data_IF_207984925639
#
_entry.id   IF_207984925639
#
_cell.length_a   1.000
_cell.length_b   1.000
_cell.length_c   1.000
_cell.angle_alpha   90.00
_cell.angle_beta   90.00
_cell.angle_gamma   90.00
#
_symmetry.space_group_name_H-M   'P 1'
#
loop_
_entity.id
_entity.type
_entity.pdbx_description
1 polymer ?
#
# COMPACT_ATOMS: atom_id res chain seq x y z
N UNK A 1 4.85 -6.44 -19.47
CA UNK A 1 5.20 -5.37 -18.60
C UNK A 1 6.18 -5.51 -18.10
N UNK A 2 7.68 -5.14 -17.99
CA UNK A 2 8.44 -6.35 -16.79
C UNK A 2 8.54 -6.22 -15.25
N UNK A 3 7.50 -5.32 -14.87
CA UNK A 3 7.01 -4.99 -13.33
C UNK A 3 6.11 -4.03 -13.00
N UNK A 4 5.70 -3.62 -12.38
CA UNK A 4 5.31 -2.33 -11.48
C UNK A 4 6.22 -2.18 -10.11
N UNK A 5 6.34 -1.15 -9.86
CA UNK A 5 7.80 -0.25 -9.42
C UNK A 5 7.39 0.27 -8.36
N UNK A 6 6.86 1.35 -9.91
CA UNK A 6 6.27 2.67 -9.09
C UNK A 6 4.62 2.95 -9.58
N UNK A 7 4.30 3.66 -8.97
CA UNK A 7 2.47 3.94 -9.42
C UNK A 7 2.85 4.79 -10.76
N UNK A 8 4.26 5.60 -11.29
CA UNK A 8 4.56 5.99 -12.66
C UNK A 8 4.20 4.80 -13.45
N UNK A 9 4.03 4.04 -13.34
CA UNK A 9 4.44 2.66 -14.24
C UNK A 9 3.15 2.54 -14.73
N UNK A 10 1.78 2.82 -14.45
CA UNK A 10 0.29 2.46 -14.62
C UNK A 10 -0.44 4.00 -14.94
N UNK A 11 -0.99 4.08 -15.83
CA UNK A 11 -2.07 5.30 -16.54
C UNK A 11 -3.19 5.71 -15.48
N UNK A 12 -3.89 6.68 -15.70
CA UNK A 12 -5.20 6.06 -14.69
C UNK A 12 -5.96 5.25 -14.91
N UNK A 13 -6.54 5.43 -16.66
CA UNK A 13 -7.19 4.10 -16.80
C UNK A 13 -6.77 2.55 -16.54
N UNK A 14 -5.57 2.68 -15.99
CA UNK A 14 -5.19 1.24 -16.14
C UNK A 14 -5.12 0.87 -14.16
N UNK A 15 -4.91 2.01 -13.94
CA UNK A 15 -5.18 2.09 -11.89
C UNK A 15 -6.76 2.00 -11.81
N UNK A 16 -7.49 2.11 -12.62
CA UNK A 16 -9.18 2.43 -12.77
C UNK A 16 -9.42 1.18 -13.03
N UNK A 17 -9.22 0.07 -13.97
CA UNK A 17 -9.29 -0.65 -14.76
C UNK A 17 -8.56 -1.88 -13.50
N UNK A 18 -7.55 -1.83 -12.49
CA UNK A 18 -7.01 -2.83 -11.98
C UNK A 18 -7.95 -2.55 -10.31
N UNK A 19 -8.67 -1.52 -10.38
CA UNK A 19 -9.74 -1.70 -8.93
C UNK A 19 -11.09 -1.98 -9.27
N UNK A 20 -11.63 -1.61 -10.99
CA UNK A 20 -12.70 -2.86 -11.07
C UNK A 20 -12.37 -4.62 -10.74
N UNK A 21 -10.97 -4.75 -11.40
CA UNK A 21 -10.93 -6.67 -10.87
C UNK A 21 -10.70 -6.46 -9.75
N UNK A 22 -10.15 -5.62 -9.15
CA UNK A 22 -10.36 -5.65 -7.25
C UNK A 22 -11.63 -6.02 -6.74
N UNK A 23 -12.64 -5.43 -7.43
CA UNK A 23 -13.92 -4.82 -6.61
C UNK A 23 -14.59 -6.07 -6.80
N UNK A 24 -14.28 -6.89 -8.09
CA UNK A 24 -15.26 -8.07 -8.69
C UNK A 24 -14.38 -9.26 -8.49
N UNK A 25 -13.47 -9.02 -7.99
CA UNK A 25 -12.65 -10.45 -6.93
C UNK A 25 -12.73 -10.51 -5.31
N UNK A 26 -13.59 -9.43 -4.70
CA UNK A 26 -14.26 -9.50 -3.48
C UNK A 26 -14.37 -10.49 -2.96
N UNK A 27 -15.35 -11.57 -3.64
CA UNK A 27 -15.59 -12.53 -3.10
C UNK A 27 -15.01 -14.12 -3.22
N UNK A 28 -13.88 -14.01 -4.00
CA UNK A 28 -13.09 -14.90 -4.35
C UNK A 28 -12.13 -14.24 -2.90
N UNK A 29 -11.81 -13.61 -2.80
CA UNK A 29 -10.47 -12.80 -1.53
C UNK A 29 -11.37 -13.39 -0.31
N UNK A 30 -12.63 -13.29 -0.29
CA UNK A 30 -13.27 -13.88 1.13
C UNK A 30 -13.62 -15.17 1.17
N UNK A 31 -13.03 -15.90 0.36
CA UNK A 31 -13.32 -17.51 0.20
C UNK A 31 -14.94 -17.85 0.34
N UNK A 32 -15.67 -16.89 -0.71
CA UNK A 32 -17.20 -17.32 -0.98
C UNK A 32 -17.20 -18.24 -2.09
N UNK A 33 -16.55 -18.06 -2.71
CA UNK A 33 -15.78 -18.26 -4.32
C UNK A 33 -14.84 -18.81 -4.83
N UNK A 34 -14.45 -20.05 -5.36
CA UNK A 34 -13.23 -20.39 -5.97
C UNK A 34 -13.08 -20.43 -6.92
N UNK A 35 -12.12 -18.94 -7.59
CA UNK A 35 -11.74 -18.92 -9.25
C UNK A 35 -10.25 -19.22 -8.90
N UNK A 36 -9.72 -20.03 -10.19
CA UNK A 36 -8.70 -20.84 -9.75
C UNK A 36 -7.66 -20.12 -11.29
N UNK A 37 -8.45 -18.82 -11.45
CA UNK A 37 -6.96 -17.84 -12.72
C UNK A 37 -5.96 -18.04 -12.72
N UNK A 38 -4.96 -18.17 -11.73
CA UNK A 38 -3.46 -18.50 -11.89
C UNK A 38 -3.13 -19.27 -11.17
N UNK A 39 -3.95 -20.64 -11.74
CA UNK A 39 -3.48 -22.48 -11.23
C UNK A 39 -2.58 -22.44 -12.27
N UNK A 40 -1.44 -23.38 -11.79
CA UNK A 40 -0.64 -23.51 -12.62
C UNK A 40 0.62 -22.51 -12.35
N UNK A 41 0.65 -21.42 -12.21
CA UNK A 41 1.26 -20.24 -11.80
C UNK A 41 2.09 -20.27 -10.32
N UNK A 42 3.67 -19.97 -10.45
CA UNK A 42 4.04 -19.69 -8.98
C UNK A 42 4.55 -18.29 -8.97
N UNK A 43 4.46 -17.61 -8.11
CA UNK A 43 4.83 -16.69 -7.22
C UNK A 43 6.27 -16.73 -6.29
N UNK A 44 7.27 -15.88 -6.74
CA UNK A 44 7.96 -15.94 -5.71
C UNK A 44 7.89 -14.54 -4.90
N UNK A 45 7.96 -15.11 -3.51
CA UNK A 45 7.81 -14.33 -3.10
C UNK A 45 9.20 -14.40 -1.94
N UNK A 46 9.80 -13.05 -2.37
CA UNK A 46 11.37 -12.39 -1.85
C UNK A 46 11.21 -11.28 -0.83
N UNK A 47 11.40 -11.40 0.04
CA UNK A 47 11.43 -10.73 1.63
C UNK A 47 12.78 -10.34 1.85
N UNK A 48 13.39 -9.53 1.50
CA UNK A 48 14.79 -9.24 2.06
C UNK A 48 14.85 -8.41 3.82
N UNK A 49 13.51 -7.90 3.74
CA UNK A 49 13.64 -7.62 5.31
C UNK A 49 12.26 -7.96 5.52
N UNK A 50 11.74 -7.77 7.70
CA UNK A 50 10.73 -8.22 8.06
C UNK A 50 9.63 -7.75 7.48
N UNK A 51 8.26 -8.19 6.76
CA UNK A 51 7.13 -7.83 6.71
C UNK A 51 6.04 -8.51 6.74
N UNK A 52 5.64 -8.98 7.88
CA UNK A 52 4.37 -10.27 8.16
C UNK A 52 3.09 -9.67 7.03
N UNK A 53 2.52 -8.90 7.44
CA UNK A 53 1.28 -8.48 6.28
C UNK A 53 1.63 -8.25 4.66
N UNK A 54 2.59 -7.60 4.53
CA UNK A 54 2.85 -7.64 3.02
C UNK A 54 3.27 -9.14 2.42
N UNK A 55 4.22 -9.57 3.13
CA UNK A 55 4.33 -11.14 2.62
C UNK A 55 3.19 -12.44 2.86
N UNK A 56 2.50 -12.01 3.67
CA UNK A 56 1.40 -13.15 3.87
C UNK A 56 0.19 -12.82 2.84
N UNK A 57 0.05 -11.36 2.52
CA UNK A 57 -1.18 -11.05 1.57
C UNK A 57 -0.47 -11.35 0.26
N UNK A 58 0.67 -11.26 -0.12
CA UNK A 58 1.11 -11.72 -1.40
C UNK A 58 0.75 -13.37 -1.76
N UNK A 59 1.08 -14.06 -0.34
CA UNK A 59 1.15 -15.22 -0.74
C UNK A 59 -0.57 -15.85 -0.72
N UNK A 60 -1.33 -15.33 0.26
CA UNK A 60 -2.82 -15.26 0.38
C UNK A 60 -3.74 -15.05 -0.96
N UNK A 61 -2.70 -13.87 -1.57
CA UNK A 61 -3.48 -13.62 -2.85
C UNK A 61 -3.10 -14.30 -4.17
N UNK A 62 -2.05 -15.35 -4.09
CA UNK A 62 -1.80 -15.83 -5.25
C UNK A 62 -2.66 -17.52 -4.93
N UNK A 63 -2.74 -17.78 -3.61
CA UNK A 63 -3.56 -18.67 -3.40
C UNK A 63 -4.88 -18.73 -3.67
N UNK A 64 -5.44 -17.16 -3.08
CA UNK A 64 -7.02 -17.65 -3.43
C UNK A 64 -7.07 -17.67 -5.24
N UNK A 65 -6.09 -17.38 -5.80
CA UNK A 65 -6.41 -17.68 -7.28
C UNK A 65 -5.69 -18.60 -7.79
N UNK A 66 -5.78 -19.96 -7.39
CA UNK A 66 -5.57 -21.18 -7.30
C UNK A 66 -3.70 -20.94 -7.76
N UNK A 67 -3.31 -20.24 -7.30
CA UNK A 67 -1.38 -20.57 -7.83
C UNK A 67 -0.72 -21.08 -6.85
N UNK A 68 0.57 -21.03 -6.72
CA UNK A 68 1.52 -21.59 -5.81
C UNK A 68 2.72 -20.29 -5.47
N UNK A 69 3.15 -20.79 -4.43
CA UNK A 69 3.89 -19.69 -3.74
C UNK A 69 5.07 -20.55 -3.66
N UNK A 70 6.16 -19.65 -3.66
CA UNK A 70 7.59 -20.25 -3.17
C UNK A 70 8.13 -19.38 -2.56
N UNK A 71 8.27 -18.92 -1.50
CA UNK A 71 9.19 -18.20 -0.14
C UNK A 71 10.46 -18.03 -0.33
N UNK A 72 11.26 -16.83 -0.37
CA UNK A 72 12.61 -16.89 0.08
C UNK A 72 12.56 -16.95 1.93
N UNK A 73 13.06 -18.09 2.58
CA UNK A 73 13.25 -18.66 3.82
C UNK A 73 14.00 -17.11 4.58
N UNK A 74 13.95 -17.16 5.90
CA UNK A 74 14.92 -16.37 6.58
C UNK A 74 16.52 -16.25 5.73
N UNK A 75 16.51 -15.03 5.47
CA UNK A 75 17.60 -14.29 4.43
C UNK A 75 18.65 -14.61 5.48
N UNK A 76 18.58 -15.03 6.56
CA UNK A 76 19.71 -15.32 7.73
C UNK A 76 20.78 -16.63 7.32
N UNK A 77 19.69 -17.39 6.92
CA UNK A 77 19.70 -18.90 6.31
C UNK A 77 19.63 -18.79 4.84
N UNK A 78 19.39 -18.12 4.01
CA UNK A 78 19.43 -17.75 2.81
C UNK A 78 20.99 -18.25 2.24
N UNK A 79 21.11 -18.29 0.89
CA UNK A 79 22.72 -18.10 0.59
C UNK A 79 23.24 -16.51 0.26
N UNK A 80 22.21 -15.68 0.68
CA UNK A 80 22.67 -14.22 1.23
C UNK A 80 23.75 -13.98 1.81
N UNK A 81 23.82 -14.87 2.92
CA UNK A 81 24.42 -14.71 4.15
C UNK A 81 26.13 -15.26 3.42
N UNK A 82 25.71 -16.10 2.52
CA UNK A 82 27.18 -16.57 1.74
C UNK A 82 28.13 -15.46 0.93
N UNK A 83 27.31 -14.38 0.71
CA UNK A 83 27.08 -13.06 -0.26
C UNK A 83 27.27 -13.51 -1.76
N UNK A 84 25.93 -14.20 -2.17
CA UNK A 84 25.07 -14.50 -2.96
C UNK A 84 24.75 -12.80 -3.57
N UNK A 85 25.12 -12.35 -4.89
CA UNK A 85 24.36 -11.26 -5.01
C UNK A 85 22.98 -10.85 -5.24
N UNK A 86 22.06 -9.93 -5.19
CA UNK A 86 20.79 -9.94 -5.70
C UNK A 86 20.46 -10.49 -6.69
N UNK A 87 21.85 -10.10 -8.02
CA UNK A 87 21.23 -10.91 -9.52
C UNK A 87 21.34 -11.93 -9.70
N UNK A 88 22.12 -12.56 -8.82
CA UNK A 88 21.95 -14.30 -9.05
C UNK A 88 20.86 -14.45 -8.27
N UNK A 89 20.14 -14.41 -6.99
CA UNK A 89 18.97 -14.45 -6.67
C UNK A 89 18.47 -14.37 -7.37
N UNK A 90 18.17 -13.34 -8.41
CA UNK A 90 17.06 -12.71 -9.21
C UNK A 90 17.08 -13.94 -10.63
N UNK A 91 17.70 -14.06 -10.64
CA UNK A 91 18.35 -14.52 -12.02
C UNK A 91 18.14 -16.58 -11.86
N UNK A 92 18.14 -16.78 -10.49
CA UNK A 92 17.72 -18.35 -10.15
C UNK A 92 16.54 -18.29 -10.07
N UNK A 93 15.65 -17.29 -8.91
CA UNK A 93 14.24 -17.58 -8.98
C UNK A 93 13.57 -17.03 -10.41
N UNK A 94 13.61 -16.46 -11.36
CA UNK A 94 13.36 -15.95 -12.80
C UNK A 94 12.81 -17.48 -13.16
N UNK A 95 14.14 -18.52 -12.60
CA UNK A 95 13.73 -19.77 -13.46
C UNK A 95 13.15 -20.67 -12.94
N UNK A 96 12.10 -20.60 -11.84
CA UNK A 96 11.64 -21.07 -11.00
C UNK A 96 10.14 -20.94 -11.01
N UNK A 97 9.81 -19.28 -11.45
CA UNK A 97 8.76 -18.53 -11.02
C UNK A 97 7.93 -17.95 -12.60
N UNK A 98 6.63 -17.62 -12.42
CA UNK A 98 6.25 -17.23 -13.31
C UNK A 98 6.05 -15.46 -12.92
N UNK A 99 6.27 -15.01 -11.75
CA UNK A 99 6.20 -13.98 -11.07
C UNK A 99 6.91 -13.69 -9.86
N UNK A 100 7.81 -12.45 -9.60
CA UNK A 100 8.35 -12.23 -7.91
C UNK A 100 7.74 -10.85 -7.49
N UNK A 101 6.99 -11.30 -6.11
CA UNK A 101 6.80 -10.61 -5.25
C UNK A 101 8.49 -9.78 -4.33
N UNK A 102 8.92 -8.58 -4.94
CA UNK A 102 9.61 -8.01 -3.60
C UNK A 102 10.00 -7.36 -2.97
N UNK A 103 10.42 -7.62 -1.57
CA UNK A 103 10.68 -6.45 -0.53
C UNK A 103 12.24 -5.80 -0.27
N UNK A 104 12.72 -5.25 -0.42
CA UNK A 104 13.93 -5.04 -0.35
C UNK A 104 14.47 -4.02 0.96
N UNK A 105 15.29 -3.95 1.37
CA UNK A 105 15.67 -2.73 2.66
C UNK A 105 16.86 -1.47 1.71
N UNK A 106 16.79 -1.79 0.49
CA UNK A 106 17.93 -0.63 -0.31
C UNK A 106 16.76 -0.06 -1.50
N UNK A 107 16.90 1.21 -1.42
CA UNK A 107 16.19 1.92 -2.58
C UNK A 107 16.65 1.69 -4.25
N UNK A 108 15.95 1.73 -5.08
CA UNK A 108 16.41 0.91 -6.27
C UNK A 108 16.37 -0.24 -6.47
N UNK A 109 16.35 -1.46 -5.44
CA UNK A 109 16.37 -3.31 -5.71
C UNK A 109 15.45 -3.51 -6.48
N UNK A 110 14.20 -2.60 -6.28
CA UNK A 110 13.15 -3.96 -7.61
C UNK A 110 13.28 -3.05 -8.89
N UNK A 111 14.02 -2.14 -9.24
CA UNK A 111 14.54 -1.31 -10.45
C UNK A 111 15.39 -2.42 -10.45
N UNK A 112 16.53 -3.07 -10.27
CA UNK A 112 17.67 -3.41 -10.36
C UNK A 112 16.86 -4.78 -10.82
N UNK A 113 16.02 -5.65 -9.92
CA UNK A 113 15.83 -6.81 -10.15
C UNK A 113 14.96 -6.59 -11.40
N UNK A 114 13.89 -5.84 -11.45
CA UNK A 114 12.82 -5.77 -12.87
C UNK A 114 14.00 -5.60 -14.15
N UNK A 115 14.82 -5.07 -14.17
CA UNK A 115 15.80 -5.08 -15.28
C UNK A 115 16.79 -6.37 -15.69
N UNK A 116 16.77 -7.14 -14.20
CA UNK A 116 17.71 -8.03 -14.25
C UNK A 116 16.59 -9.34 -14.86
N UNK A 117 15.50 -9.83 -14.12
CA UNK A 117 14.62 -10.57 -14.86
C UNK A 117 13.68 -10.86 -15.48
N UNK A 118 13.53 -11.90 -16.46
CA UNK A 118 11.80 -11.92 -17.54
C UNK A 118 10.73 -12.23 -16.93
N UNK A 119 10.42 -12.58 -16.05
CA UNK A 119 9.37 -12.45 -15.34
C UNK A 119 8.74 -11.19 -14.32
N UNK A 120 7.53 -10.88 -14.35
CA UNK A 120 7.07 -9.44 -13.85
C UNK A 120 7.35 -9.43 -12.31
N UNK A 121 8.23 -8.43 -12.17
CA UNK A 121 8.44 -7.63 -10.55
C UNK A 121 7.31 -6.93 -9.95
N UNK A 122 6.57 -7.53 -8.81
CA UNK A 122 5.79 -6.70 -7.90
C UNK A 122 6.85 -6.06 -7.03
N UNK A 123 6.91 -4.61 -6.83
CA UNK A 123 7.47 -3.99 -5.37
C UNK A 123 6.53 -3.98 -4.45
N UNK A 124 7.05 -4.51 -3.45
CA UNK A 124 6.28 -4.56 -1.91
C UNK A 124 6.83 -3.95 -0.89
N UNK A 125 8.03 -2.81 -1.42
CA UNK A 125 8.50 -2.19 -0.84
C UNK A 125 10.17 -2.04 -0.93
N UNK A 126 11.11 -0.70 -1.32
CA UNK A 126 12.11 -1.14 -1.57
C UNK A 126 12.75 0.13 -0.82
N UNK A 127 13.28 -0.01 0.53
CA UNK A 127 13.62 0.99 1.46
C UNK A 127 13.11 2.14 1.80
N UNK A 128 13.85 3.21 1.14
CA UNK A 128 12.74 4.88 1.51
C UNK A 128 12.05 5.23 -0.06
N UNK A 129 12.36 4.25 -0.65
CA UNK A 129 11.57 4.38 -2.38
C UNK A 129 10.44 4.29 -2.28
N UNK A 130 9.84 3.06 -2.92
CA UNK A 130 8.65 3.08 -3.41
C UNK A 130 7.34 1.78 -2.60
N UNK A 131 6.52 1.69 -2.65
CA UNK A 131 5.67 0.69 -2.41
C UNK A 131 4.45 0.72 -2.86
N UNK A 132 4.65 0.75 -4.58
CA UNK A 132 2.72 0.82 -5.31
C UNK A 132 1.65 -0.23 -5.02
N UNK A 133 1.89 -0.88 -4.47
CA UNK A 133 0.96 -1.80 -3.97
C UNK A 133 0.23 -1.76 -2.68
N UNK A 134 0.83 -0.73 -2.03
CA UNK A 134 0.57 0.10 -0.67
C UNK A 134 -0.36 0.76 -1.34
N UNK A 135 0.05 1.75 -2.29
CA UNK A 135 -0.67 2.66 -2.78
C UNK A 135 -2.41 2.20 -3.30
N UNK A 136 -2.27 1.14 -4.29
CA UNK A 136 -2.97 0.29 -4.96
C UNK A 136 -4.51 0.18 -4.43
N UNK A 137 -3.86 -0.27 -2.63
CA UNK A 137 -5.08 -1.11 -1.35
C UNK A 137 -5.08 0.45 -0.94
N UNK A 138 -4.70 1.19 -0.81
CA UNK A 138 -5.26 2.70 -0.33
C UNK A 138 -6.13 3.41 -1.15
N UNK A 139 -5.88 3.57 -2.56
CA UNK A 139 -7.21 3.86 -3.06
C UNK A 139 -8.23 3.12 -3.39
N UNK A 140 -8.02 1.58 -3.55
CA UNK A 140 -9.41 0.57 -3.68
C UNK A 140 -10.10 0.70 -2.24
N UNK A 141 -9.33 1.19 -1.20
CA UNK A 141 -10.29 1.32 -0.14
C UNK A 141 -10.96 2.31 0.49
N UNK A 142 -10.16 3.77 -0.43
CA UNK A 142 -10.90 4.54 -0.48
C UNK A 142 -12.14 5.01 -1.29
N UNK A 143 -11.63 4.34 -2.46
CA UNK A 143 -13.17 4.23 -3.62
C UNK A 143 -14.40 3.21 -3.12
N UNK A 144 -14.15 2.08 -2.03
CA UNK A 144 -15.11 1.81 -1.71
C UNK A 144 -15.72 1.68 -0.70
N UNK A 145 -15.06 3.07 0.34
CA UNK A 145 -15.65 3.72 1.19
C UNK A 145 -16.26 5.07 0.25
N UNK A 146 -16.24 5.93 -0.71
CA UNK A 146 -17.01 6.59 -1.02
C UNK A 146 -17.66 6.64 -2.58
N UNK A 147 -16.90 5.48 -3.24
CA UNK A 147 -17.71 5.35 -4.07
C UNK A 147 -16.80 6.10 -5.54
N UNK A 148 -16.36 7.18 -5.46
CA UNK A 148 -15.25 7.68 -6.02
C UNK A 148 -13.61 8.04 -5.39
N UNK A 149 -12.64 8.40 -6.20
CA UNK A 149 -11.44 8.83 -6.43
C UNK A 149 -11.29 10.37 -6.16
N UNK A 150 -12.74 11.17 -6.89
CA UNK A 150 -12.23 12.80 -7.30
C UNK A 150 -12.83 13.31 -6.20
N UNK A 151 -12.29 14.57 -5.85
CA UNK A 151 -12.81 15.55 -5.12
C UNK A 151 -12.64 15.39 -4.13
N UNK A 152 -12.49 14.29 -3.31
CA UNK A 152 -12.24 13.99 -1.72
C UNK A 152 -11.21 14.85 -1.06
N UNK A 153 -11.42 15.08 0.14
CA UNK A 153 -10.45 15.74 0.87
C UNK A 153 -9.72 14.86 1.81
N UNK A 154 -8.00 14.91 1.55
CA UNK A 154 -7.93 13.70 2.13
C UNK A 154 -6.51 14.66 2.56
N UNK A 155 -7.20 13.77 4.46
CA UNK A 155 -5.93 14.36 5.46
C UNK A 155 -4.62 13.13 5.46
N UNK A 156 -3.24 13.14 5.41
CA UNK A 156 -2.41 13.03 5.61
C UNK A 156 -1.50 13.27 6.34
N UNK A 157 -1.55 12.26 7.63
CA UNK A 157 -1.26 12.96 9.16
C UNK A 157 -0.07 12.17 9.77
N UNK A 158 0.61 12.66 10.49
CA UNK A 158 1.52 12.06 11.57
C UNK A 158 3.32 12.58 10.56
N UNK A 159 4.32 11.39 10.21
CA UNK A 159 5.38 10.95 9.99
C UNK A 159 5.39 11.54 8.36
N UNK A 160 5.04 12.49 8.04
CA UNK A 160 5.09 12.96 6.92
C UNK A 160 6.52 13.41 5.82
N UNK A 161 7.38 13.57 6.97
CA UNK A 161 8.83 13.33 6.25
C UNK A 161 9.50 12.24 6.05
N UNK A 162 9.67 11.24 6.48
CA UNK A 162 9.88 9.84 6.34
C UNK A 162 8.67 9.00 5.79
N UNK A 163 7.36 8.85 5.77
CA UNK A 163 6.48 8.22 5.32
C UNK A 163 6.46 7.96 4.12
N UNK A 164 7.56 6.87 3.45
CA UNK A 164 7.75 6.56 1.71
C UNK A 164 6.25 6.27 1.24
N UNK A 165 4.42 5.80 2.27
CA UNK A 165 3.53 5.77 1.70
C UNK A 165 2.78 6.73 1.48
N UNK A 166 2.68 7.62 2.61
CA UNK A 166 2.15 9.45 2.06
C UNK A 166 3.07 10.19 0.69
N UNK A 167 3.93 10.11 0.84
CA UNK A 167 4.70 10.20 -0.79
C UNK A 167 3.91 9.67 -1.83
N UNK A 168 4.05 8.50 -2.22
CA UNK A 168 3.15 7.51 -2.96
C UNK A 168 1.87 7.86 -3.00
N UNK A 169 0.98 8.10 -2.05
CA UNK A 169 -0.34 8.16 -2.31
C UNK A 169 -0.91 9.83 -2.11
N UNK A 170 0.03 10.70 -2.25
CA UNK A 170 -0.06 11.96 -2.49
C UNK A 170 -0.17 12.39 -3.79
N UNK A 171 0.79 11.59 -4.53
CA UNK A 171 0.86 11.62 -5.66
C UNK A 171 -0.31 11.10 -6.58
N UNK A 172 -0.75 9.77 -6.06
CA UNK A 172 -1.87 9.18 -7.05
C UNK A 172 -3.01 9.96 -6.67
N UNK A 173 -3.31 10.48 -5.20
CA UNK A 173 -4.71 11.23 -5.31
C UNK A 173 -4.51 12.29 -5.62
N UNK A 174 -3.43 13.40 -6.05
CA UNK A 174 -3.68 14.39 -6.96
C UNK A 174 -3.80 13.91 -8.07
N UNK A 175 -3.37 13.13 -9.34
CA UNK A 175 -3.57 12.20 -10.19
C UNK A 175 -5.10 12.14 -10.25
N UNK A 176 -6.11 11.80 -9.10
CA UNK A 176 -7.31 11.79 -9.17
C UNK A 176 -8.04 13.17 -8.98
N UNK A 177 -7.63 14.01 -8.39
CA UNK A 177 -8.24 15.51 -8.72
C UNK A 177 -8.61 15.59 -6.74
N UNK A 178 -7.83 14.79 -5.29
CA UNK A 178 -7.98 14.81 -4.63
C UNK A 178 -7.58 16.30 -4.03
N UNK A 179 -7.89 16.74 -3.11
CA UNK A 179 -7.67 18.03 -2.11
C UNK A 179 -6.88 17.32 -1.27
N UNK A 180 -5.37 17.70 -1.15
CA UNK A 180 -4.50 17.14 0.07
C UNK A 180 -4.40 17.88 1.14
N UNK A 181 -4.34 17.56 2.08
CA UNK A 181 -4.04 18.49 3.37
C UNK A 181 -2.86 17.44 4.16
N UNK A 182 -2.01 18.18 4.18
CA UNK A 182 -0.61 17.88 5.28
C UNK A 182 -0.64 18.34 6.63
N UNK A 183 -1.42 17.16 7.61
CA UNK A 183 -1.02 17.55 9.07
C UNK A 183 0.25 16.46 10.02
N UNK A 184 0.95 16.98 10.36
CA UNK A 184 2.24 16.98 10.62
C UNK A 184 3.24 18.44 11.71
N UNK A 185 3.53 17.29 12.54
CA UNK A 185 4.59 18.54 13.39
C UNK A 185 5.37 19.37 12.09
N UNK A 186 6.26 20.22 12.83
CA UNK A 186 7.35 21.39 11.72
C UNK A 186 8.21 20.39 11.52
N UNK A 187 8.72 19.34 12.39
CA UNK A 187 9.97 18.45 12.10
C UNK A 187 9.69 17.70 11.28
N UNK A 188 8.32 16.92 10.83
CA UNK A 188 7.40 16.15 9.87
C UNK A 188 7.23 16.58 8.85
N UNK A 189 6.89 17.56 8.75
CA UNK A 189 6.59 18.00 7.18
C UNK A 189 7.03 17.44 6.25
N UNK A 190 6.31 17.40 5.17
CA UNK A 190 6.25 16.67 3.94
C UNK A 190 7.19 17.03 3.44
N UNK A 191 8.15 16.92 2.35
CA UNK A 191 9.59 17.18 1.80
C UNK A 191 9.00 18.36 1.06
N UNK A 192 9.49 19.41 0.89
CA UNK A 192 9.59 20.67 0.43
C UNK A 192 9.42 20.52 -1.42
N UNK A 193 10.38 19.23 -1.36
CA UNK A 193 10.19 19.01 -3.19
C UNK A 193 8.88 18.17 -3.43
N UNK A 194 8.88 17.11 -2.82
CA UNK A 194 6.99 16.89 -2.92
C UNK A 194 6.04 17.73 -3.29
N UNK A 195 5.51 18.72 -2.48
CA UNK A 195 5.06 19.65 -2.08
C UNK A 195 5.02 21.00 -3.51
N UNK A 196 6.07 20.77 -3.90
CA UNK A 196 6.36 21.69 -5.15
C UNK A 196 5.93 20.85 -6.28
N UNK A 197 6.20 19.65 -6.30
CA UNK A 197 5.67 18.56 -7.84
C UNK A 197 4.42 18.72 -7.31
N UNK A 198 4.01 18.31 -6.91
CA UNK A 198 2.33 18.26 -6.80
C UNK A 198 1.67 19.70 -6.48
N UNK A 199 2.45 21.10 -6.32
CA UNK A 199 1.82 21.72 -6.66
C UNK A 199 1.74 22.39 -8.43
N UNK A 200 2.99 21.82 -8.67
CA UNK A 200 3.21 22.25 -10.19
C UNK A 200 1.78 20.97 -11.11
N UNK A 201 1.61 20.00 -10.59
CA UNK A 201 0.45 19.10 -11.59
C UNK A 201 -1.47 19.55 -10.72
N UNK A 202 -1.23 21.30 -10.19
CA UNK A 202 -2.30 21.84 -10.46
C UNK A 202 -3.17 21.87 -8.85
N UNK A 203 -2.30 20.92 -7.76
CA UNK A 203 -3.00 20.49 -6.71
C UNK A 203 -2.90 21.55 -5.75
N UNK A 204 -4.29 21.62 -4.77
CA UNK A 204 -4.24 22.50 -3.89
C UNK A 204 -3.82 22.15 -2.91
N UNK A 205 -2.48 22.53 -2.17
CA UNK A 205 -2.11 21.74 -0.96
C UNK A 205 -1.88 22.52 0.10
N UNK A 206 -2.53 22.05 1.61
CA UNK A 206 -2.48 22.66 2.26
C UNK A 206 -1.77 21.73 3.62
N UNK A 207 -0.98 23.14 3.90
CA UNK A 207 0.36 22.30 5.17
C UNK A 207 -0.36 22.91 6.51
N UNK A 208 -0.48 21.88 7.85
CA UNK A 208 -1.14 22.65 9.24
C UNK A 208 -0.19 21.55 9.97
N UNK A 209 -0.55 22.24 11.30
CA UNK A 209 0.18 21.19 12.86
C UNK A 209 -1.17 21.16 13.32
N UNK A 210 -1.83 21.26 12.82
CA UNK A 210 -3.45 21.19 13.60
C UNK A 210 -4.51 19.61 13.13
N UNK A 211 -4.22 18.74 13.26
CA UNK A 211 -5.18 17.45 12.63
C UNK A 211 -6.42 17.79 12.70
N UNK A 212 -6.75 17.84 14.52
CA UNK A 212 -8.31 17.72 14.56
C UNK A 212 -9.04 18.94 14.41
N UNK A 213 -8.43 20.60 13.83
CA UNK A 213 -9.31 21.20 13.14
C UNK A 213 -9.56 20.84 11.93
N UNK A 214 -9.08 19.15 10.97
CA UNK A 214 -9.60 19.34 9.87
C UNK A 214 -10.71 18.37 10.18
N UNK A 215 -11.03 17.65 11.07
CA UNK A 215 -11.99 16.19 10.97
C UNK A 215 -13.57 16.67 10.45
N UNK A 216 -13.77 17.84 10.41
CA UNK A 216 -15.52 18.14 10.07
C UNK A 216 -15.42 17.94 8.60
N UNK A 217 -13.80 18.78 8.14
CA UNK A 217 -14.07 18.66 6.31
C UNK A 217 -13.48 17.50 5.89
N UNK A 218 -12.44 16.76 6.61
CA UNK A 218 -12.37 15.44 6.01
C UNK A 218 -13.28 14.26 5.63
N UNK A 219 -13.05 13.79 4.18
CA UNK A 219 -13.58 12.58 3.51
C UNK A 219 -12.57 11.48 4.18
N UNK A 220 -11.06 11.89 4.55
CA UNK A 220 -10.05 10.31 4.42
C UNK A 220 -9.42 10.89 5.61
N UNK A 221 -9.07 10.69 6.33
CA UNK A 221 -7.53 10.64 7.65
C UNK A 221 -6.69 9.47 7.28
N UNK A 222 -5.69 9.54 6.90
CA UNK A 222 -5.04 8.73 6.58
C UNK A 222 -3.63 9.05 7.49
N UNK A 223 -3.83 8.37 8.79
CA UNK A 223 -2.88 8.55 9.94
C UNK A 223 -1.63 7.45 9.69
N UNK A 224 -0.46 7.91 10.06
CA UNK A 224 1.06 7.34 9.95
C UNK A 224 1.75 7.62 11.38
N UNK A 225 2.76 6.03 11.43
CA UNK A 225 3.07 6.12 12.87
C UNK A 225 4.38 7.13 12.82
N UNK A 226 4.36 7.71 13.68
CA UNK A 226 6.01 8.33 13.97
C UNK A 226 7.23 7.62 14.11
N UNK A 227 8.32 7.55 13.55
CA UNK A 227 8.94 5.83 13.54
C UNK A 227 9.90 6.36 14.11
N UNK A 228 10.22 6.20 15.71
CA UNK A 228 11.23 6.38 16.57
C UNK A 228 12.63 5.94 15.96
N UNK A 229 12.62 5.08 15.43
CA UNK A 229 13.86 4.72 14.57
C UNK A 229 14.60 5.15 13.59
N UNK A 230 14.26 6.28 13.06
CA UNK A 230 14.64 7.84 11.54
C UNK A 230 14.62 8.30 12.38
N UNK A 231 14.81 9.10 13.49
CA UNK A 231 15.11 9.83 14.86
C UNK A 231 16.75 9.94 14.89
N UNK A 232 17.29 10.48 14.84
CA UNK A 232 18.61 10.76 15.11
C UNK A 232 19.16 11.02 16.76
N UNK A 233 18.15 11.22 17.44
CA UNK A 233 18.00 11.20 18.76
C UNK A 233 16.98 10.60 19.60
N UNK A 234 17.03 10.16 20.74
CA UNK A 234 15.56 10.35 21.43
C UNK A 234 15.21 11.65 21.74
N UNK A 235 15.99 12.76 22.63
CA UNK A 235 15.31 13.72 22.38
C UNK A 235 14.38 14.68 21.72
N UNK A 236 14.87 14.36 20.39
CA UNK A 236 14.12 14.90 19.20
C UNK A 236 12.88 13.89 18.43
N UNK A 237 12.47 12.72 19.25
CA UNK A 237 11.58 11.93 19.21
C UNK A 237 10.47 12.28 19.79
N UNK A 238 11.08 12.57 21.48
CA UNK A 238 10.54 12.69 22.70
C UNK A 238 9.45 13.72 22.26
N UNK A 239 9.75 14.96 21.38
CA UNK A 239 9.31 16.08 21.40
C UNK A 239 8.28 15.87 20.84
N UNK A 240 7.88 15.03 19.98
CA UNK A 240 6.97 14.73 19.09
C UNK A 240 5.75 13.42 19.24
N UNK A 241 6.54 12.94 20.09
CA UNK A 241 6.24 11.49 20.50
C UNK A 241 4.53 11.47 21.44
N UNK A 242 3.69 10.99 20.38
CA UNK A 242 2.52 11.19 21.52
C UNK A 242 2.05 12.78 20.59
N UNK A 243 2.58 13.58 20.03
CA UNK A 243 1.77 14.98 19.67
C UNK A 243 0.38 14.54 18.45
N UNK A 244 0.50 13.56 18.18
CA UNK A 244 -1.13 12.94 17.17
C UNK A 244 -1.51 11.89 17.65
N UNK A 245 -2.17 11.80 18.19
CA UNK A 245 -3.02 11.32 19.02
C UNK A 245 -4.77 11.17 18.43
N UNK A 246 -5.29 10.05 17.64
CA UNK A 246 -6.76 10.54 17.59
C UNK A 246 -7.44 9.08 18.78
N UNK A 247 -8.64 9.75 19.09
CA UNK A 247 -9.49 9.36 20.18
C UNK A 247 -11.07 9.03 19.82
N UNK A 248 -11.45 7.62 20.37
CA UNK A 248 -13.28 8.51 19.64
C UNK A 248 -13.64 9.41 19.74
N UNK A 249 -13.47 10.13 20.86
CA UNK A 249 -14.34 11.55 21.40
C UNK A 249 -13.68 12.48 20.47
N UNK A 250 -12.81 12.56 19.82
CA UNK A 250 -12.36 13.33 18.60
C UNK A 250 -13.03 13.71 17.76
N UNK A 251 -14.13 12.41 17.13
CA UNK A 251 -14.82 12.25 15.95
C UNK A 251 -16.24 12.86 16.35
N UNK A 252 -16.57 13.33 16.94
CA UNK A 252 -17.91 13.97 17.29
C UNK A 252 -17.72 14.91 16.46
N UNK A 253 -17.23 15.56 15.83
CA UNK A 253 -17.93 16.61 14.65
C UNK A 253 -17.39 16.11 12.68
N UNK A 254 -17.61 14.57 13.15
CA UNK A 254 -16.48 13.57 12.21
C UNK A 254 -18.14 13.61 11.04
N UNK A 255 -18.00 13.82 9.73
CA UNK A 255 -18.67 13.14 8.83
C UNK A 255 -19.24 11.97 8.78
N UNK A 256 -20.53 11.32 8.96
CA UNK A 256 -20.91 9.49 8.90
C UNK A 256 -19.95 9.19 7.75
N UNK A 257 -19.80 9.43 6.60
CA UNK A 257 -18.89 8.69 5.80
C UNK A 257 -17.43 8.54 5.65
N UNK A 258 -16.90 9.72 6.58
CA UNK A 258 -15.50 9.89 6.88
C UNK A 258 -14.78 8.77 7.38
N UNK A 259 -13.95 7.90 6.90
CA UNK A 259 -13.02 6.92 7.07
C UNK A 259 -11.92 7.21 7.58
N UNK A 260 -11.20 6.53 8.84
CA UNK A 260 -9.63 6.64 9.26
C UNK A 260 -8.80 5.29 8.71
N UNK A 261 -7.75 5.57 7.95
CA UNK A 261 -6.81 4.52 7.82
C UNK A 261 -5.15 4.44 8.23
N UNK A 262 -4.75 3.86 8.05
CA UNK A 262 -3.29 3.45 8.54
C UNK A 262 -2.76 2.03 7.46
N UNK A 263 -1.46 2.40 7.38
CA UNK A 263 -0.62 1.08 6.87
C UNK A 263 -0.22 0.27 7.98
N UNK A 264 -0.35 -0.05 8.72
CA UNK A 264 0.06 -0.81 10.00
C UNK A 264 1.84 -1.18 10.08
N UNK A 265 2.03 -1.07 10.88
CA UNK A 265 1.36 -1.40 12.52
C UNK A 265 0.78 -0.31 13.21
N UNK A 266 -0.30 -0.07 14.08
CA UNK A 266 -0.05 1.27 14.75
C UNK A 266 1.06 0.98 16.39
N UNK A 267 0.96 2.06 16.76
CA UNK A 267 1.59 1.79 18.57
C UNK A 267 0.25 2.67 19.14
N UNK A 268 0.75 4.09 18.98
CA UNK A 268 -0.07 5.30 20.40
C UNK A 268 -0.95 6.22 19.18
N UNK A 269 -0.87 6.48 17.83
CA UNK A 269 -1.50 7.22 17.14
C UNK A 269 -2.53 7.28 16.96
N UNK A 270 -3.62 5.73 17.11
CA UNK A 270 -4.84 5.71 17.01
C UNK A 270 -5.03 4.96 18.26
N UNK A 271 -5.90 5.87 18.82
CA UNK A 271 -6.25 5.26 20.14
C UNK A 271 -7.15 3.34 20.45
N UNK A 272 -7.24 2.32 21.01
CA UNK A 272 -8.42 1.68 20.43
C UNK A 272 -9.77 1.59 20.36
N UNK A 273 -9.99 3.07 21.03
CA UNK A 273 -11.33 3.07 21.22
C UNK A 273 -12.14 3.31 19.63
N UNK A 274 -11.01 3.82 19.09
CA UNK A 274 -11.51 4.17 17.50
C UNK A 274 -11.92 2.92 16.98
N UNK A 275 -11.43 1.84 17.58
CA UNK A 275 -11.86 0.39 16.50
C UNK A 275 -13.34 0.18 16.75
N UNK A 276 -14.12 0.48 17.27
CA UNK A 276 -15.49 0.59 17.75
C UNK A 276 -16.38 1.34 17.18
N UNK A 277 -15.37 2.42 16.52
CA UNK A 277 -16.22 3.60 15.48
C UNK A 277 -16.25 3.02 14.09
N UNK A 278 -18.08 3.72 13.52
CA UNK A 278 -17.95 3.19 12.14
C UNK A 278 -16.95 4.12 11.40
N UNK A 279 -15.53 4.91 11.51
CA UNK A 279 -14.55 5.28 10.98
C UNK A 279 -13.09 4.16 10.59
N UNK A 280 -13.27 3.72 11.31
CA UNK A 280 -12.07 2.49 11.54
C UNK A 280 -12.16 1.73 10.49
N UNK A 281 -11.06 2.33 9.08
CA UNK A 281 -11.21 1.32 8.23
C UNK A 281 -9.93 0.37 7.78
N UNK A 282 -8.74 1.16 8.75
CA UNK A 282 -7.36 0.14 8.86
C UNK A 282 -7.45 -1.40 8.91
N UNK A 283 -7.99 -1.73 9.66
CA UNK A 283 -8.44 -3.41 9.48
C UNK A 283 -8.62 -3.96 8.06
N UNK A 284 -9.88 -3.05 7.28
CA UNK A 284 -10.17 -3.46 5.95
C UNK A 284 -9.72 -3.18 4.96
N UNK A 285 -8.67 -1.94 5.08
CA UNK A 285 -7.36 -2.03 4.76
C UNK A 285 -6.50 -2.60 4.47
N UNK A 286 -6.08 -3.51 5.48
CA UNK A 286 -4.81 -4.41 5.69
C UNK A 286 -5.60 -5.56 4.87
N UNK A 287 -6.79 -6.20 4.72
CA UNK A 287 -7.21 -7.05 4.26
C UNK A 287 -7.56 -6.81 2.36
N UNK A 288 -7.92 -5.51 2.32
CA UNK A 288 -8.08 -5.05 0.71
C UNK A 288 -6.62 -5.39 0.50
N UNK A 289 -5.45 -5.42 0.64
CA UNK A 289 -4.00 -5.45 0.33
C UNK A 289 -4.00 -7.34 -0.30
N UNK A 290 -4.88 -7.84 0.24
CA UNK A 290 -5.31 -8.87 -0.51
C UNK A 290 -5.78 -9.21 -1.63
N UNK A 291 -6.63 -8.24 -1.83
CA UNK A 291 -7.49 -8.16 -2.74
C UNK A 291 -7.25 -7.43 -4.21
N UNK A 292 -6.58 -6.22 -3.55
CA UNK A 292 -5.39 -5.28 -4.88
C UNK A 292 -4.55 -6.27 -5.12
N UNK A 293 -3.90 -6.95 -4.31
CA UNK A 293 -2.68 -8.04 -4.76
C UNK A 293 -3.35 -8.99 -6.11
N UNK A 294 -4.41 -9.60 -5.83
CA UNK A 294 -4.70 -10.34 -6.87
C UNK A 294 -5.15 -9.62 -8.19
N UNK A 295 -5.60 -8.16 -7.91
CA UNK A 295 -6.04 -7.57 -9.03
C UNK A 295 -4.79 -7.44 -9.94
N UNK A 296 -3.63 -7.36 -9.34
CA UNK A 296 -2.52 -7.09 -10.02
C UNK A 296 -1.38 -8.01 -10.55
N UNK A 297 -1.63 -9.13 -10.10
CA UNK A 297 -0.89 -10.23 -10.25
C UNK A 297 -1.67 -10.92 -11.64
N UNK A 298 -3.09 -10.95 -11.68
CA UNK A 298 -3.60 -10.92 -12.81
C UNK A 298 -3.42 -9.81 -14.34
N UNK A 299 -3.28 -8.93 -13.79
CA UNK A 299 -2.95 -7.41 -14.67
C UNK A 299 -1.73 -7.99 -15.06
N UNK A 300 -0.59 -8.07 -14.39
CA UNK A 300 0.84 -8.11 -14.89
C UNK A 300 0.88 -9.15 -15.73
N UNK A 301 0.78 -10.58 -15.37
CA UNK A 301 0.41 -12.05 -15.94
C UNK A 301 -1.10 -11.71 -17.47
N UNK A 302 -1.16 -11.32 -17.59
CA UNK A 302 -2.36 -10.62 -18.56
C UNK A 302 -3.45 -11.53 -18.55
N UNK A 303 -4.04 -11.93 -17.36
CA UNK A 303 -5.03 -12.78 -17.34
C UNK A 303 -5.97 -11.67 -16.97
N UNK A 304 -7.14 -11.84 -17.51
CA UNK A 304 -8.44 -11.22 -18.00
C UNK A 304 -9.33 -11.54 -16.73
N UNK A 305 -9.30 -10.68 -15.61
CA UNK A 305 -10.68 -11.30 -14.40
C UNK A 305 -12.03 -11.11 -15.24
N UNK A 306 -12.94 -12.33 -15.13
CA UNK A 306 -14.22 -12.02 -15.58
C UNK A 306 -15.21 -10.78 -15.59
N UNK A 307 -16.03 -10.49 -15.83
CA UNK A 307 -17.17 -9.30 -15.33
C UNK A 307 -17.91 -10.04 -14.24
N UNK A 308 -18.55 -10.89 -14.54
CA UNK A 308 -18.92 -11.80 -13.48
C UNK A 308 -18.33 -12.83 -13.65
N UNK A 309 -17.70 -12.79 -12.04
CA UNK A 309 -16.89 -13.76 -11.36
C UNK A 309 -17.84 -14.98 -10.81
N UNK A 310 -19.00 -14.58 -10.76
CA UNK A 310 -19.92 -15.70 -9.98
C UNK A 310 -20.58 -16.79 -10.80
N UNK A 311 -20.17 -16.53 -12.37
CA UNK A 311 -20.56 -17.34 -13.67
C UNK A 311 -19.49 -18.65 -13.63
N UNK A 312 -17.75 -18.31 -13.13
CA UNK A 312 -17.24 -18.81 -13.82
C UNK A 312 -16.38 -19.60 -12.27
N UNK A 313 -16.89 -18.73 -11.36
CA UNK A 313 -16.72 -19.34 -9.89
C UNK A 313 -17.05 -20.43 -9.20
N UNK A 314 -16.81 -21.43 -8.63
CA UNK A 314 -17.78 -22.23 -7.44
C UNK A 314 -17.74 -22.17 -6.30
N UNK A 315 -19.06 -21.73 -6.07
CA UNK A 315 -19.48 -21.29 -4.48
C UNK A 315 -18.70 -22.54 -3.33
N UNK A 316 -18.42 -22.28 -2.67
CA UNK A 316 -17.75 -22.89 -1.52
C UNK A 316 -18.45 -23.56 0.11
#
# INVERSE_FOLDING_TARGET
MPGLITMDDLTNEEIISILDDAERLLPVARGELYLPLLQGRILGNLFFEPSTRTRMSFETAMKRLGGDVVNLGDVKTSSVVKGETLFDTIQMVDGYTDIIAMRHPRQGAAQYACDSAKVPILNGGDGAGHHPTQTMLDLFTIRQAHGTLEGLNVVLAGDLRYGRTVHSLSHALVRFGCNVIFASPDSLRMPEEIVADLKAHGAEVVETDDLLGQIDNADVIYMTRIQKERFPDEDEYAKVAGAYKLNASDLDGARPEMIIMHPLPRVDEIHPSVDSTRHARYFEQAFNGVVARMALMCWLLGVKVPEDVSDKGVVL
#
